data_IF_556689481662
#
_entry.id   IF_556689481662
#
_cell.length_a   1.000
_cell.length_b   1.000
_cell.length_c   1.000
_cell.angle_alpha   90.00
_cell.angle_beta   90.00
_cell.angle_gamma   90.00
#
_symmetry.space_group_name_H-M   'P 1'
#
loop_
_entity.id
_entity.type
_entity.pdbx_description
1 polymer ?
2 polymer ?
3 polymer ?
4 water ?
#
# COMPACT_ATOMS: atom_id res chain seq x y z
N UNK A 1 -13.84 14.16 4.54
CA UNK A 1 -14.70 13.90 3.34
C UNK A 1 -13.94 14.10 2.03
N UNK A 2 -12.61 14.08 2.07
CA UNK A 2 -11.82 14.17 0.83
C UNK A 2 -11.59 12.76 0.35
N UNK A 3 -11.41 12.64 -0.95
CA UNK A 3 -11.33 11.32 -1.61
C UNK A 3 -10.31 11.37 -2.74
N UNK A 4 -9.72 10.23 -3.03
CA UNK A 4 -8.78 10.11 -4.14
C UNK A 4 -8.97 8.81 -4.88
N UNK A 5 -8.57 8.80 -6.14
CA UNK A 5 -8.45 7.57 -6.90
C UNK A 5 -7.00 7.45 -7.33
N UNK A 6 -6.47 6.23 -7.27
CA UNK A 6 -5.11 5.97 -7.74
C UNK A 6 -5.05 4.66 -8.46
N UNK A 7 -4.28 4.64 -9.53
CA UNK A 7 -3.82 3.41 -10.15
C UNK A 7 -2.31 3.26 -9.90
N UNK A 8 -1.90 2.03 -9.63
CA UNK A 8 -0.53 1.67 -9.33
C UNK A 8 -0.10 0.57 -10.30
N UNK A 9 0.88 0.88 -11.15
CA UNK A 9 1.41 -0.09 -12.09
C UNK A 9 2.80 -0.52 -11.69
N UNK A 10 3.07 -1.81 -11.82
CA UNK A 10 4.40 -2.36 -11.62
C UNK A 10 4.75 -3.19 -12.83
N UNK A 11 5.87 -2.86 -13.50
CA UNK A 11 6.37 -3.65 -14.60
C UNK A 11 7.77 -4.14 -14.31
N UNK A 12 7.97 -5.44 -14.34
CA UNK A 12 9.21 -6.00 -13.86
C UNK A 12 9.81 -6.95 -14.86
N UNK A 13 11.02 -6.65 -15.31
CA UNK A 13 11.70 -7.60 -16.20
C UNK A 13 12.33 -8.75 -15.39
N UNK A 14 12.66 -9.81 -16.10
CA UNK A 14 13.14 -11.03 -15.46
C UNK A 14 13.85 -11.85 -16.53
N UNK A 15 15.00 -11.36 -16.98
CA UNK A 15 15.73 -11.99 -18.06
C UNK A 15 15.94 -13.48 -17.78
N UNK A 16 15.62 -14.32 -18.79
CA UNK A 16 15.75 -15.76 -18.67
C UNK A 16 14.49 -16.45 -18.17
N UNK A 17 13.52 -15.65 -17.76
CA UNK A 17 12.29 -16.15 -17.12
C UNK A 17 11.05 -15.54 -17.77
N UNK A 18 11.12 -15.35 -19.09
CA UNK A 18 9.99 -14.85 -19.87
C UNK A 18 9.98 -13.33 -19.97
N UNK A 19 8.88 -12.83 -20.48
CA UNK A 19 8.69 -11.43 -20.70
C UNK A 19 8.33 -10.72 -19.41
N UNK A 20 8.55 -9.41 -19.35
CA UNK A 20 8.28 -8.71 -18.11
C UNK A 20 6.83 -8.81 -17.66
N UNK A 21 6.62 -8.95 -16.37
CA UNK A 21 5.29 -9.01 -15.78
C UNK A 21 4.75 -7.61 -15.63
N UNK A 22 3.49 -7.40 -15.97
CA UNK A 22 2.79 -6.12 -15.67
C UNK A 22 1.62 -6.37 -14.76
N UNK A 23 1.58 -5.66 -13.64
CA UNK A 23 0.46 -5.69 -12.69
C UNK A 23 -0.09 -4.30 -12.53
N UNK A 24 -1.41 -4.19 -12.54
CA UNK A 24 -2.07 -2.93 -12.25
C UNK A 24 -3.09 -3.15 -11.14
N UNK A 25 -3.16 -2.25 -10.19
CA UNK A 25 -4.22 -2.25 -9.19
C UNK A 25 -4.82 -0.85 -9.13
N UNK A 26 -6.11 -0.76 -8.83
CA UNK A 26 -6.76 0.54 -8.63
C UNK A 26 -7.37 0.63 -7.27
N UNK A 27 -7.29 1.82 -6.69
CA UNK A 27 -7.82 2.13 -5.37
C UNK A 27 -8.69 3.37 -5.41
N UNK A 28 -9.70 3.39 -4.56
CA UNK A 28 -10.37 4.60 -4.14
C UNK A 28 -10.02 4.72 -2.66
N UNK A 29 -9.36 5.81 -2.26
CA UNK A 29 -8.84 5.96 -0.92
C UNK A 29 -8.05 4.69 -0.57
N UNK A 30 -8.38 4.03 0.54
CA UNK A 30 -7.67 2.85 0.98
C UNK A 30 -8.34 1.54 0.66
N UNK A 31 -9.19 1.55 -0.37
CA UNK A 31 -9.97 0.43 -0.83
C UNK A 31 -9.58 0.06 -2.24
N UNK A 32 -8.99 -1.11 -2.42
CA UNK A 32 -8.69 -1.60 -3.75
C UNK A 32 -9.93 -2.09 -4.43
N UNK A 33 -10.07 -1.83 -5.73
CA UNK A 33 -11.28 -2.20 -6.46
C UNK A 33 -11.09 -3.00 -7.72
N UNK A 34 -9.89 -2.99 -8.30
CA UNK A 34 -9.61 -3.77 -9.47
C UNK A 34 -8.16 -4.25 -9.45
N UNK A 35 -7.92 -5.31 -10.20
CA UNK A 35 -6.57 -5.77 -10.50
C UNK A 35 -6.46 -6.30 -11.89
N UNK A 36 -5.25 -6.30 -12.40
CA UNK A 36 -4.89 -6.97 -13.64
C UNK A 36 -3.48 -7.49 -13.50
N UNK A 37 -3.23 -8.72 -13.91
CA UNK A 37 -1.92 -9.34 -13.78
C UNK A 37 -1.61 -10.08 -15.08
N UNK A 38 -0.57 -9.65 -15.81
CA UNK A 38 -0.26 -10.31 -17.07
C UNK A 38 0.21 -11.73 -16.89
N UNK A 39 0.56 -12.14 -15.68
CA UNK A 39 0.96 -13.54 -15.44
C UNK A 39 -0.21 -14.48 -15.19
N UNK A 40 -1.43 -13.95 -15.10
CA UNK A 40 -2.57 -14.81 -14.76
C UNK A 40 -2.81 -15.80 -15.88
N UNK A 41 -3.41 -16.94 -15.53
CA UNK A 41 -3.67 -17.96 -16.54
C UNK A 41 -4.45 -17.38 -17.70
N UNK A 42 -5.43 -16.54 -17.39
CA UNK A 42 -6.17 -15.82 -18.42
C UNK A 42 -6.28 -14.33 -18.04
N UNK A 43 -5.27 -13.52 -18.44
CA UNK A 43 -5.25 -12.16 -17.90
C UNK A 43 -6.45 -11.31 -18.28
N UNK A 44 -7.12 -10.80 -17.26
CA UNK A 44 -8.30 -9.94 -17.46
C UNK A 44 -8.42 -9.07 -16.23
N UNK A 45 -9.04 -7.90 -16.38
CA UNK A 45 -9.30 -7.04 -15.24
C UNK A 45 -10.34 -7.74 -14.36
N UNK A 46 -10.08 -7.84 -13.07
CA UNK A 46 -10.97 -8.49 -12.14
C UNK A 46 -11.39 -7.56 -11.01
N UNK A 47 -12.63 -7.69 -10.55
CA UNK A 47 -13.12 -6.92 -9.43
C UNK A 47 -12.51 -7.31 -8.11
N UNK A 48 -12.28 -6.31 -7.27
CA UNK A 48 -11.74 -6.53 -5.94
C UNK A 48 -12.54 -5.81 -4.83
N UNK A 49 -13.65 -5.19 -5.19
CA UNK A 49 -14.58 -4.58 -4.23
C UNK A 49 -15.98 -4.89 -4.71
N UNK A 50 -16.92 -5.18 -3.79
CA UNK A 50 -18.25 -5.52 -4.26
C UNK A 50 -18.97 -4.45 -5.12
N UNK A 51 -18.75 -3.17 -4.84
CA UNK A 51 -19.44 -2.06 -5.53
C UNK A 51 -19.02 -1.84 -6.97
N UNK A 52 -17.93 -2.48 -7.42
CA UNK A 52 -17.50 -2.34 -8.81
C UNK A 52 -18.13 -3.46 -9.65
N UNK A 53 -18.66 -4.48 -9.00
CA UNK A 53 -19.18 -5.64 -9.73
C UNK A 53 -20.31 -5.28 -10.68
N UNK A 54 -21.08 -4.27 -10.32
CA UNK A 54 -22.21 -3.86 -11.15
C UNK A 54 -21.83 -3.26 -12.49
N UNK A 55 -20.55 -2.96 -12.70
CA UNK A 55 -20.15 -2.40 -13.97
C UNK A 55 -20.34 -3.46 -15.03
N UNK A 56 -20.74 -3.00 -16.21
CA UNK A 56 -21.13 -3.88 -17.28
C UNK A 56 -19.95 -4.44 -18.07
N UNK A 57 -20.22 -5.37 -18.98
CA UNK A 57 -19.14 -6.03 -19.70
C UNK A 57 -18.26 -5.08 -20.47
N UNK A 58 -18.83 -3.99 -20.95
CA UNK A 58 -18.10 -2.97 -21.71
C UNK A 58 -17.00 -2.36 -20.86
N UNK A 59 -17.31 -2.17 -19.58
CA UNK A 59 -16.33 -1.65 -18.64
C UNK A 59 -15.15 -2.59 -18.51
N UNK A 60 -15.44 -3.85 -18.21
CA UNK A 60 -14.41 -4.85 -18.03
C UNK A 60 -13.61 -5.06 -19.29
N UNK A 61 -14.27 -5.07 -20.44
CA UNK A 61 -13.54 -5.18 -21.69
C UNK A 61 -12.60 -3.99 -21.97
N UNK A 62 -13.06 -2.78 -21.68
CA UNK A 62 -12.27 -1.59 -21.96
C UNK A 62 -11.03 -1.59 -21.06
N UNK A 63 -11.23 -1.92 -19.79
CA UNK A 63 -10.12 -1.97 -18.86
C UNK A 63 -9.10 -2.99 -19.30
N UNK A 64 -9.59 -4.15 -19.70
CA UNK A 64 -8.71 -5.24 -20.09
C UNK A 64 -7.92 -4.85 -21.33
N UNK A 65 -8.57 -4.20 -22.29
CA UNK A 65 -7.88 -3.68 -23.48
C UNK A 65 -6.74 -2.74 -23.10
N UNK A 66 -7.05 -1.84 -22.19
CA UNK A 66 -6.10 -0.83 -21.77
C UNK A 66 -4.90 -1.51 -21.13
N UNK A 67 -5.18 -2.42 -20.22
CA UNK A 67 -4.07 -3.04 -19.48
C UNK A 67 -3.28 -4.04 -20.34
N UNK A 68 -3.94 -4.66 -21.32
CA UNK A 68 -3.22 -5.56 -22.21
C UNK A 68 -2.27 -4.77 -23.12
N UNK A 69 -2.75 -3.62 -23.59
CA UNK A 69 -1.89 -2.69 -24.31
C UNK A 69 -0.73 -2.20 -23.45
N UNK A 70 -1.02 -1.79 -22.23
CA UNK A 70 0.03 -1.34 -21.33
C UNK A 70 1.05 -2.44 -21.06
N UNK A 71 0.61 -3.69 -20.96
CA UNK A 71 1.58 -4.77 -20.81
C UNK A 71 2.66 -4.72 -21.90
N UNK A 72 2.21 -4.57 -23.11
CA UNK A 72 3.15 -4.50 -24.22
C UNK A 72 4.00 -3.21 -24.22
N UNK A 73 3.42 -2.07 -23.94
CA UNK A 73 4.19 -0.83 -23.99
C UNK A 73 5.21 -0.74 -22.85
N UNK A 74 4.85 -1.19 -21.66
CA UNK A 74 5.79 -1.18 -20.54
C UNK A 74 6.95 -2.15 -20.78
N UNK A 75 6.70 -3.24 -21.52
CA UNK A 75 7.82 -4.11 -21.94
C UNK A 75 8.80 -3.38 -22.83
N UNK A 76 8.31 -2.59 -23.80
CA UNK A 76 9.20 -1.77 -24.59
C UNK A 76 9.91 -0.69 -23.77
N UNK A 77 9.16 -0.07 -22.86
CA UNK A 77 9.75 0.95 -22.00
C UNK A 77 10.89 0.42 -21.14
N UNK A 78 10.73 -0.80 -20.62
CA UNK A 78 11.81 -1.42 -19.84
C UNK A 78 13.07 -1.58 -20.72
N UNK A 79 12.89 -2.00 -21.98
CA UNK A 79 14.02 -2.08 -22.89
C UNK A 79 14.62 -0.70 -23.13
N UNK A 80 13.75 0.29 -23.28
CA UNK A 80 14.26 1.64 -23.50
C UNK A 80 15.08 2.15 -22.34
N UNK A 81 14.55 2.00 -21.11
CA UNK A 81 15.29 2.46 -19.96
C UNK A 81 16.60 1.73 -19.72
N UNK A 82 16.61 0.45 -20.03
CA UNK A 82 17.84 -0.35 -19.88
C UNK A 82 18.92 0.30 -20.73
N UNK A 83 18.55 0.67 -21.97
CA UNK A 83 19.44 1.40 -22.86
C UNK A 83 19.83 2.77 -22.36
N UNK A 84 18.88 3.53 -21.83
CA UNK A 84 19.19 4.89 -21.34
C UNK A 84 20.25 4.90 -20.26
N UNK A 85 20.31 3.82 -19.49
CA UNK A 85 21.28 3.69 -18.37
C UNK A 85 22.45 2.78 -18.68
N UNK A 86 22.59 2.41 -19.95
CA UNK A 86 23.67 1.54 -20.45
C UNK A 86 23.76 0.27 -19.65
N UNK A 87 22.60 -0.29 -19.30
CA UNK A 87 22.58 -1.46 -18.43
C UNK A 87 22.68 -2.78 -19.18
N UNK A 88 23.16 -3.76 -18.46
CA UNK A 88 23.29 -5.11 -18.97
C UNK A 88 21.91 -5.73 -19.27
N UNK A 89 21.83 -6.60 -20.28
CA UNK A 89 20.61 -7.34 -20.50
C UNK A 89 20.38 -8.42 -19.42
N UNK A 90 21.31 -8.58 -18.48
CA UNK A 90 21.25 -9.68 -17.52
C UNK A 90 20.42 -9.38 -16.28
N UNK A 91 20.27 -8.10 -15.94
CA UNK A 91 19.60 -7.69 -14.72
C UNK A 91 18.07 -7.54 -14.81
N UNK A 92 17.40 -7.72 -13.68
CA UNK A 92 15.96 -7.45 -13.53
C UNK A 92 15.77 -6.00 -13.10
N UNK A 93 14.80 -5.31 -13.73
CA UNK A 93 14.54 -3.90 -13.45
C UNK A 93 13.04 -3.67 -13.38
N UNK A 94 12.65 -2.57 -12.73
CA UNK A 94 11.27 -2.31 -12.41
C UNK A 94 10.93 -0.89 -12.79
N UNK A 95 9.86 -0.73 -13.57
CA UNK A 95 9.20 0.57 -13.70
C UNK A 95 7.94 0.56 -12.86
N UNK A 96 7.74 1.62 -12.05
CA UNK A 96 6.48 1.82 -11.33
C UNK A 96 5.86 3.14 -11.75
N UNK A 97 4.54 3.14 -11.82
CA UNK A 97 3.82 4.38 -12.14
C UNK A 97 2.63 4.49 -11.18
N UNK A 98 2.34 5.68 -10.69
CA UNK A 98 1.16 5.93 -9.89
C UNK A 98 0.54 7.17 -10.40
N UNK A 99 -0.76 7.16 -10.65
CA UNK A 99 -1.44 8.36 -11.11
C UNK A 99 -2.87 8.42 -10.61
N UNK A 100 -3.45 9.61 -10.59
CA UNK A 100 -4.86 9.75 -10.23
C UNK A 100 -5.22 11.11 -9.79
N UNK A 101 -6.36 11.22 -9.16
CA UNK A 101 -6.93 12.53 -8.82
C UNK A 101 -7.34 12.59 -7.39
N UNK A 102 -7.25 13.79 -6.84
CA UNK A 102 -7.70 14.09 -5.47
C UNK A 102 -8.84 15.07 -5.50
N UNK A 103 -9.90 14.78 -4.73
CA UNK A 103 -11.04 15.67 -4.60
C UNK A 103 -11.08 16.16 -3.16
N UNK A 104 -11.50 17.41 -2.98
CA UNK A 104 -11.78 17.95 -1.61
C UNK A 104 -13.18 17.56 -1.21
N UNK A 105 -13.62 17.97 0.01
CA UNK A 105 -14.97 17.66 0.52
C UNK A 105 -16.15 18.14 -0.33
N UNK A 106 -15.92 19.11 -1.19
CA UNK A 106 -16.94 19.61 -2.12
C UNK A 106 -17.07 18.73 -3.37
N UNK A 107 -16.17 17.76 -3.54
CA UNK A 107 -16.17 16.96 -4.75
C UNK A 107 -15.37 17.56 -5.89
N UNK A 108 -14.76 18.72 -5.67
CA UNK A 108 -14.04 19.42 -6.73
C UNK A 108 -12.62 18.88 -6.76
N UNK A 109 -12.00 18.98 -7.93
CA UNK A 109 -10.59 18.58 -8.06
C UNK A 109 -9.67 19.46 -7.22
N UNK A 110 -8.90 18.81 -6.39
CA UNK A 110 -7.87 19.48 -5.64
C UNK A 110 -6.59 19.47 -6.50
N UNK A 111 -6.18 18.29 -6.96
CA UNK A 111 -4.99 18.15 -7.77
C UNK A 111 -4.93 16.79 -8.41
N UNK A 112 -4.14 16.72 -9.49
CA UNK A 112 -3.88 15.47 -10.19
C UNK A 112 -2.44 15.04 -9.97
N UNK A 113 -2.17 13.77 -10.26
CA UNK A 113 -0.87 13.17 -10.06
C UNK A 113 -0.54 12.24 -11.22
N UNK A 114 0.73 12.24 -11.63
CA UNK A 114 1.26 11.17 -12.47
C UNK A 114 2.75 11.09 -12.29
N UNK A 115 3.23 10.04 -11.66
CA UNK A 115 4.62 9.91 -11.25
C UNK A 115 5.11 8.52 -11.63
N UNK A 116 6.37 8.44 -12.09
CA UNK A 116 7.04 7.20 -12.35
C UNK A 116 8.39 7.06 -11.65
N UNK A 117 8.78 5.81 -11.41
CA UNK A 117 10.05 5.45 -10.79
C UNK A 117 10.69 4.33 -11.62
N UNK A 118 12.02 4.25 -11.54
CA UNK A 118 12.79 3.16 -12.12
C UNK A 118 13.68 2.58 -11.02
N UNK A 119 13.59 1.28 -10.79
CA UNK A 119 14.29 0.62 -9.72
C UNK A 119 14.11 1.34 -8.37
N UNK A 120 12.93 1.87 -8.16
CA UNK A 120 12.55 2.43 -6.88
C UNK A 120 12.95 3.85 -6.65
N UNK A 121 13.49 4.46 -7.68
CA UNK A 121 13.98 5.84 -7.62
C UNK A 121 13.09 6.71 -8.52
N UNK A 122 12.70 7.86 -8.03
CA UNK A 122 11.97 8.82 -8.88
C UNK A 122 12.63 8.96 -10.23
N UNK A 123 11.84 8.92 -11.30
CA UNK A 123 12.29 8.99 -12.67
C UNK A 123 11.72 10.23 -13.38
N UNK A 124 10.39 10.33 -13.48
CA UNK A 124 9.76 11.48 -14.09
C UNK A 124 8.41 11.69 -13.45
N UNK A 125 8.02 12.93 -13.26
CA UNK A 125 6.73 13.26 -12.64
C UNK A 125 6.08 14.41 -13.42
N UNK A 126 4.77 14.32 -13.64
CA UNK A 126 3.95 15.42 -14.12
C UNK A 126 3.85 16.44 -12.99
N UNK A 127 4.14 17.72 -13.31
CA UNK A 127 4.07 18.73 -12.33
C UNK A 127 2.63 19.03 -11.98
N UNK A 128 2.42 19.76 -10.89
CA UNK A 128 1.06 20.05 -10.43
C UNK A 128 0.25 20.87 -11.43
N UNK A 129 0.93 21.62 -12.28
CA UNK A 129 0.25 22.31 -13.37
C UNK A 129 -0.40 21.42 -14.43
N UNK A 130 -0.07 20.13 -14.39
CA UNK A 130 -0.56 19.18 -15.38
C UNK A 130 -0.14 19.52 -16.80
N UNK A 131 0.98 20.23 -16.92
CA UNK A 131 1.43 20.76 -18.19
C UNK A 131 2.93 20.61 -18.46
N UNK A 132 3.72 20.35 -17.45
CA UNK A 132 5.15 20.29 -17.56
C UNK A 132 5.66 19.12 -16.72
N UNK A 133 6.89 18.72 -16.96
CA UNK A 133 7.54 17.56 -16.33
C UNK A 133 8.73 17.88 -15.44
N UNK A 134 8.98 17.05 -14.44
CA UNK A 134 10.22 17.07 -13.70
C UNK A 134 10.91 15.74 -13.92
N UNK A 135 12.05 15.79 -14.61
CA UNK A 135 12.87 14.62 -14.90
C UNK A 135 14.01 14.52 -13.89
N UNK A 136 14.31 13.34 -13.40
CA UNK A 136 15.26 13.18 -12.28
C UNK A 136 16.71 13.26 -12.74
N UNK A 137 16.93 12.93 -14.00
CA UNK A 137 18.30 12.72 -14.50
C UNK A 137 18.33 12.76 -16.00
N UNK A 138 19.50 12.59 -16.62
CA UNK A 138 19.57 12.77 -18.07
C UNK A 138 18.86 11.67 -18.87
N UNK A 139 18.67 10.50 -18.27
CA UNK A 139 17.87 9.46 -18.93
C UNK A 139 16.40 9.87 -18.99
N UNK A 140 15.88 10.31 -17.85
CA UNK A 140 14.48 10.77 -17.80
C UNK A 140 14.22 11.97 -18.71
N UNK A 141 15.27 12.78 -18.95
CA UNK A 141 15.13 13.93 -19.83
C UNK A 141 14.85 13.40 -21.23
N UNK A 142 15.40 12.25 -21.57
CA UNK A 142 15.04 11.63 -22.83
C UNK A 142 13.57 11.29 -22.92
N UNK A 143 13.05 10.63 -21.89
CA UNK A 143 11.60 10.41 -21.80
C UNK A 143 10.81 11.71 -21.83
N UNK A 144 11.28 12.73 -21.11
CA UNK A 144 10.59 14.06 -21.12
C UNK A 144 10.49 14.58 -22.54
N UNK A 145 11.61 14.54 -23.26
CA UNK A 145 11.59 15.06 -24.63
C UNK A 145 10.60 14.26 -25.49
N UNK A 146 10.55 12.93 -25.37
CA UNK A 146 9.59 12.09 -26.11
C UNK A 146 8.17 12.47 -25.76
N UNK A 147 7.93 12.69 -24.47
CA UNK A 147 6.58 13.00 -24.04
C UNK A 147 6.14 14.42 -24.37
N UNK A 148 7.09 15.36 -24.39
CA UNK A 148 6.84 16.74 -24.83
C UNK A 148 6.52 16.69 -26.32
N UNK A 149 7.30 15.91 -27.06
CA UNK A 149 7.07 15.80 -28.49
C UNK A 149 5.68 15.22 -28.81
N UNK A 150 5.18 14.29 -27.98
CA UNK A 150 3.90 13.56 -28.22
C UNK A 150 2.66 14.15 -27.48
N UNK A 151 2.84 15.29 -26.82
CA UNK A 151 1.72 15.95 -26.13
C UNK A 151 1.07 15.08 -25.07
N UNK A 152 1.90 14.34 -24.34
CA UNK A 152 1.38 13.42 -23.34
C UNK A 152 0.72 14.22 -22.21
N UNK A 153 1.34 15.33 -21.80
CA UNK A 153 0.82 16.08 -20.64
C UNK A 153 -0.59 16.61 -20.87
N UNK A 154 -0.82 17.11 -22.08
CA UNK A 154 -2.16 17.54 -22.43
C UNK A 154 -3.21 16.44 -22.33
N UNK A 155 -2.87 15.22 -22.76
CA UNK A 155 -3.80 14.12 -22.67
C UNK A 155 -4.02 13.71 -21.21
N UNK A 156 -2.95 13.65 -20.42
CA UNK A 156 -3.08 13.30 -19.00
C UNK A 156 -3.88 14.40 -18.27
N UNK A 157 -3.69 15.68 -18.61
CA UNK A 157 -4.52 16.70 -17.96
C UNK A 157 -6.02 16.49 -18.26
N UNK A 158 -6.34 16.21 -19.54
CA UNK A 158 -7.72 15.98 -19.91
C UNK A 158 -8.31 14.80 -19.13
N UNK A 159 -7.54 13.74 -19.01
CA UNK A 159 -7.98 12.59 -18.20
C UNK A 159 -8.18 12.96 -16.73
N UNK A 160 -7.18 13.61 -16.15
CA UNK A 160 -7.16 13.88 -14.73
C UNK A 160 -8.28 14.81 -14.32
N UNK A 161 -8.58 15.78 -15.16
CA UNK A 161 -9.59 16.76 -14.82
C UNK A 161 -10.99 16.31 -15.24
N UNK A 162 -11.04 15.27 -16.08
CA UNK A 162 -12.26 14.78 -16.71
C UNK A 162 -12.69 13.40 -16.21
N UNK A 163 -12.34 12.38 -17.00
CA UNK A 163 -12.70 10.99 -16.70
C UNK A 163 -12.31 10.56 -15.29
N UNK A 164 -11.14 10.96 -14.84
CA UNK A 164 -10.67 10.56 -13.50
C UNK A 164 -11.67 10.98 -12.44
N UNK A 165 -12.03 12.25 -12.48
CA UNK A 165 -12.93 12.80 -11.49
C UNK A 165 -14.34 12.21 -11.65
N UNK A 166 -14.81 12.12 -12.88
CA UNK A 166 -16.13 11.61 -13.14
C UNK A 166 -16.30 10.17 -12.63
N UNK A 167 -15.33 9.32 -12.96
CA UNK A 167 -15.41 7.93 -12.50
C UNK A 167 -15.23 7.81 -10.99
N UNK A 168 -14.31 8.56 -10.39
CA UNK A 168 -14.17 8.56 -8.94
C UNK A 168 -15.51 8.92 -8.27
N UNK A 169 -16.15 9.98 -8.75
CA UNK A 169 -17.44 10.38 -8.17
C UNK A 169 -18.49 9.28 -8.34
N UNK A 170 -18.47 8.61 -9.49
CA UNK A 170 -19.38 7.47 -9.70
C UNK A 170 -19.10 6.35 -8.67
N UNK A 171 -17.83 6.00 -8.49
CA UNK A 171 -17.49 4.98 -7.51
C UNK A 171 -17.92 5.37 -6.11
N UNK A 172 -17.63 6.62 -5.73
CA UNK A 172 -18.03 7.09 -4.40
C UNK A 172 -19.53 6.97 -4.16
N UNK A 173 -20.34 7.25 -5.17
CA UNK A 173 -21.78 7.05 -5.04
C UNK A 173 -22.16 5.54 -4.94
N UNK A 174 -21.63 4.73 -5.87
CA UNK A 174 -21.96 3.31 -5.86
C UNK A 174 -21.49 2.58 -4.61
N UNK A 175 -20.36 3.02 -4.08
CA UNK A 175 -19.79 2.42 -2.87
C UNK A 175 -20.02 3.30 -1.63
N UNK A 176 -21.06 4.13 -1.63
CA UNK A 176 -21.19 5.14 -0.59
C UNK A 176 -21.26 4.57 0.82
N UNK A 177 -21.84 3.38 0.98
CA UNK A 177 -22.04 2.86 2.33
C UNK A 177 -20.76 2.45 2.98
N UNK A 178 -19.69 2.29 2.17
CA UNK A 178 -18.38 1.89 2.71
C UNK A 178 -17.34 3.01 2.45
N UNK A 179 -17.24 3.46 1.21
CA UNK A 179 -16.26 4.47 0.85
C UNK A 179 -16.47 5.80 1.53
N UNK A 180 -17.72 6.13 1.82
CA UNK A 180 -18.08 7.36 2.52
C UNK A 180 -18.45 7.13 3.98
N UNK A 181 -17.94 6.03 4.55
CA UNK A 181 -18.12 5.71 5.97
C UNK A 181 -16.78 5.62 6.65
N UNK A 182 -16.54 6.49 7.61
CA UNK A 182 -15.34 6.40 8.43
C UNK A 182 -15.64 5.60 9.67
N UNK A 183 -14.82 4.59 9.93
CA UNK A 183 -14.95 3.74 11.10
C UNK A 183 -13.92 4.17 12.09
N UNK A 184 -14.35 4.63 13.26
CA UNK A 184 -13.37 5.12 14.24
C UNK A 184 -12.55 4.01 14.85
N UNK A 185 -11.36 4.37 15.36
CA UNK A 185 -10.60 3.36 16.04
C UNK A 185 -11.22 2.99 17.38
N UNK A 186 -11.10 1.72 17.71
CA UNK A 186 -11.30 1.25 19.08
C UNK A 186 -9.97 1.34 19.78
N UNK A 187 -9.92 2.04 20.91
CA UNK A 187 -8.66 2.35 21.57
C UNK A 187 -8.58 1.85 22.98
N UNK A 188 -7.40 1.39 23.36
CA UNK A 188 -7.11 1.00 24.72
C UNK A 188 -5.61 1.08 24.97
N UNK A 189 -5.22 1.13 26.25
CA UNK A 189 -3.83 1.13 26.66
C UNK A 189 -3.51 -0.13 27.42
N UNK A 190 -2.42 -0.78 27.05
CA UNK A 190 -1.92 -1.93 27.80
C UNK A 190 -0.63 -1.58 28.52
N UNK A 191 -0.30 -2.38 29.53
CA UNK A 191 0.82 -2.10 30.42
C UNK A 191 1.61 -3.37 30.55
N UNK A 192 2.91 -3.28 30.31
CA UNK A 192 3.80 -4.44 30.28
C UNK A 192 5.07 -4.10 31.09
N UNK A 193 5.17 -4.57 32.34
CA UNK A 193 6.45 -4.35 33.05
C UNK A 193 7.66 -4.87 32.27
N UNK A 194 8.74 -4.06 32.20
CA UNK A 194 10.01 -4.47 31.56
C UNK A 194 11.18 -4.62 32.53
N UNK A 195 10.98 -4.14 33.75
CA UNK A 195 12.01 -4.22 34.77
C UNK A 195 11.31 -3.82 36.05
N UNK A 196 12.05 -3.83 37.14
CA UNK A 196 11.50 -3.38 38.42
C UNK A 196 11.11 -1.90 38.43
N UNK A 197 11.71 -1.09 37.56
CA UNK A 197 11.46 0.37 37.63
C UNK A 197 10.99 1.00 36.33
N UNK A 198 10.76 0.19 35.31
CA UNK A 198 10.15 0.68 34.05
C UNK A 198 9.12 -0.28 33.48
N UNK A 199 8.17 0.29 32.75
CA UNK A 199 7.12 -0.50 32.13
C UNK A 199 6.78 0.10 30.77
N UNK A 200 6.28 -0.73 29.87
CA UNK A 200 5.82 -0.23 28.58
C UNK A 200 4.34 0.06 28.64
N UNK A 201 3.96 1.26 28.18
CA UNK A 201 2.58 1.61 27.90
C UNK A 201 2.40 1.57 26.39
N UNK A 202 1.42 0.81 25.91
CA UNK A 202 1.17 0.67 24.47
C UNK A 202 -0.24 1.11 24.21
N UNK A 203 -0.38 2.12 23.35
CA UNK A 203 -1.65 2.64 23.00
C UNK A 203 -2.08 2.00 21.67
N UNK A 204 -3.22 1.34 21.67
CA UNK A 204 -3.75 0.57 20.54
C UNK A 204 -4.89 1.31 19.85
N UNK A 205 -4.92 1.25 18.52
CA UNK A 205 -6.03 1.68 17.72
C UNK A 205 -6.35 0.53 16.76
N UNK A 206 -7.59 0.06 16.78
CA UNK A 206 -8.01 -1.15 16.06
C UNK A 206 -9.31 -0.82 15.32
N UNK A 207 -9.47 -1.43 14.14
CA UNK A 207 -10.74 -1.44 13.44
C UNK A 207 -11.13 -0.14 12.75
N UNK A 208 -10.12 0.67 12.40
CA UNK A 208 -10.39 1.99 11.80
C UNK A 208 -10.26 2.02 10.26
N UNK A 209 -11.03 2.92 9.66
CA UNK A 209 -10.98 3.16 8.23
C UNK A 209 -11.40 4.61 8.06
N UNK A 210 -10.68 5.39 7.22
CA UNK A 210 -9.50 5.04 6.43
C UNK A 210 -8.24 4.87 7.29
N UNK A 211 -7.12 4.67 6.63
CA UNK A 211 -5.89 4.32 7.32
C UNK A 211 -5.24 5.49 8.02
N UNK A 212 -5.50 6.69 7.56
CA UNK A 212 -4.90 7.89 8.15
C UNK A 212 -5.30 7.99 9.62
N UNK A 213 -4.29 8.14 10.49
CA UNK A 213 -4.53 8.27 11.92
C UNK A 213 -3.30 8.93 12.53
N UNK A 214 -3.51 9.59 13.65
CA UNK A 214 -2.41 10.12 14.44
C UNK A 214 -2.52 9.56 15.86
N UNK A 215 -1.46 8.89 16.33
CA UNK A 215 -1.37 8.37 17.71
C UNK A 215 -0.10 8.95 18.29
N UNK A 216 -0.20 9.59 19.43
CA UNK A 216 0.98 10.19 20.03
C UNK A 216 0.87 9.98 21.51
N UNK A 217 2.03 9.90 22.24
CA UNK A 217 2.06 9.93 23.67
C UNK A 217 2.54 11.30 24.14
N UNK A 218 1.95 11.80 25.22
CA UNK A 218 2.50 12.95 25.93
C UNK A 218 2.91 12.57 27.34
N UNK A 219 3.95 13.24 27.86
CA UNK A 219 4.32 13.13 29.28
C UNK A 219 4.16 14.53 29.83
N UNK A 220 3.35 14.69 30.87
CA UNK A 220 3.07 16.00 31.45
C UNK A 220 2.58 16.98 30.41
N UNK A 221 1.97 16.46 29.35
CA UNK A 221 1.41 17.31 28.32
C UNK A 221 2.38 17.71 27.23
N UNK A 222 3.58 17.13 27.22
CA UNK A 222 4.54 17.38 26.14
C UNK A 222 4.70 16.14 25.26
N UNK A 223 4.47 16.30 23.95
CA UNK A 223 4.71 15.21 23.01
C UNK A 223 6.04 14.52 23.24
N UNK A 224 6.03 13.19 23.18
CA UNK A 224 7.23 12.38 23.43
C UNK A 224 7.75 11.77 22.14
N UNK A 225 7.86 12.60 21.11
CA UNK A 225 8.16 12.13 19.76
C UNK A 225 9.42 11.24 19.70
N UNK A 226 10.53 11.70 20.26
CA UNK A 226 11.78 10.92 20.18
C UNK A 226 11.77 9.60 20.95
N UNK A 227 10.88 9.46 21.93
CA UNK A 227 10.86 8.27 22.79
C UNK A 227 9.67 7.35 22.52
N UNK A 228 8.87 7.69 21.52
CA UNK A 228 7.72 6.85 21.17
C UNK A 228 8.11 5.88 20.07
N UNK A 229 7.77 4.60 20.24
CA UNK A 229 7.89 3.62 19.18
C UNK A 229 6.55 3.48 18.49
N UNK A 230 6.52 3.75 17.20
CA UNK A 230 5.27 3.81 16.46
C UNK A 230 5.34 2.78 15.35
N UNK A 231 4.52 1.73 15.34
CA UNK A 231 4.57 0.78 14.23
C UNK A 231 3.81 1.29 13.01
N UNK A 232 4.20 0.79 11.85
CA UNK A 232 3.49 1.11 10.61
C UNK A 232 2.04 0.69 10.73
N UNK A 233 1.16 1.54 10.25
CA UNK A 233 -0.25 1.16 10.10
C UNK A 233 -0.35 -0.06 9.23
N UNK A 234 -1.15 -1.01 9.68
CA UNK A 234 -1.23 -2.32 9.07
C UNK A 234 -2.66 -2.75 8.81
N UNK A 235 -2.93 -3.47 7.72
CA UNK A 235 -4.24 -3.92 7.39
C UNK A 235 -4.70 -5.12 8.22
N UNK A 236 -5.96 -5.10 8.68
CA UNK A 236 -6.50 -6.26 9.40
C UNK A 236 -6.96 -7.36 8.47
N UNK A 237 -7.29 -7.00 7.23
CA UNK A 237 -7.82 -7.95 6.23
C UNK A 237 -9.32 -7.91 6.02
N UNK A 238 -9.98 -7.06 6.80
CA UNK A 238 -11.44 -6.84 6.75
C UNK A 238 -11.82 -5.42 6.28
N UNK A 239 -10.85 -4.76 5.62
CA UNK A 239 -10.85 -3.36 5.18
C UNK A 239 -10.29 -2.40 6.21
N UNK A 240 -10.27 -2.77 7.48
CA UNK A 240 -9.83 -1.86 8.50
C UNK A 240 -8.35 -1.97 8.77
N UNK A 241 -7.84 -1.07 9.59
CA UNK A 241 -6.44 -0.95 9.90
C UNK A 241 -6.21 -0.97 11.40
N UNK A 242 -4.95 -1.18 11.75
CA UNK A 242 -4.47 -1.29 13.14
C UNK A 242 -3.21 -0.48 13.28
N UNK A 243 -2.96 0.07 14.47
CA UNK A 243 -1.71 0.75 14.78
C UNK A 243 -1.52 0.80 16.28
N UNK A 244 -0.28 0.86 16.72
CA UNK A 244 0.02 1.13 18.13
C UNK A 244 1.23 2.01 18.28
N UNK A 245 1.29 2.65 19.44
CA UNK A 245 2.39 3.50 19.80
C UNK A 245 2.78 3.12 21.21
N UNK A 246 4.07 3.02 21.45
CA UNK A 246 4.51 2.64 22.79
C UNK A 246 5.58 3.55 23.36
N UNK A 247 5.60 3.63 24.68
CA UNK A 247 6.61 4.40 25.39
C UNK A 247 6.95 3.62 26.65
N UNK A 248 8.22 3.69 27.04
CA UNK A 248 8.70 3.06 28.25
C UNK A 248 8.76 4.14 29.30
N UNK A 249 8.11 3.90 30.44
CA UNK A 249 7.95 4.91 31.44
C UNK A 249 8.51 4.44 32.77
N UNK A 250 8.90 5.37 33.65
CA UNK A 250 9.26 4.96 35.01
C UNK A 250 8.03 4.41 35.76
N UNK A 251 8.22 3.26 36.42
CA UNK A 251 7.14 2.69 37.22
C UNK A 251 6.74 3.67 38.29
N UNK A 252 5.43 3.79 38.46
CA UNK A 252 4.87 4.77 39.34
C UNK A 252 4.56 6.10 38.69
N UNK A 253 5.00 6.32 37.44
CA UNK A 253 4.75 7.60 36.75
C UNK A 253 3.73 7.43 35.64
N UNK A 254 3.10 6.26 35.55
CA UNK A 254 2.19 5.98 34.44
C UNK A 254 1.11 7.01 34.23
N UNK A 255 0.60 7.62 35.31
CA UNK A 255 -0.50 8.58 35.13
C UNK A 255 -0.08 9.93 34.57
N UNK A 256 1.22 10.14 34.44
CA UNK A 256 1.76 11.35 33.78
C UNK A 256 1.73 11.24 32.28
N UNK A 257 1.39 10.06 31.76
CA UNK A 257 1.40 9.83 30.33
C UNK A 257 -0.01 9.75 29.76
N UNK A 258 -0.23 10.42 28.64
CA UNK A 258 -1.53 10.35 27.95
C UNK A 258 -1.32 10.04 26.47
N UNK A 259 -2.17 9.15 25.94
CA UNK A 259 -2.21 8.80 24.52
C UNK A 259 -3.30 9.61 23.87
N UNK A 260 -2.99 10.18 22.70
CA UNK A 260 -3.89 11.07 21.97
C UNK A 260 -4.13 10.49 20.59
N UNK A 261 -5.39 10.43 20.23
CA UNK A 261 -5.76 9.76 18.97
C UNK A 261 -6.57 10.72 18.13
N UNK A 262 -6.14 10.91 16.88
CA UNK A 262 -6.90 11.70 15.90
C UNK A 262 -7.28 10.78 14.74
N UNK A 263 -8.53 10.83 14.31
CA UNK A 263 -8.98 10.03 13.17
C UNK A 263 -10.25 10.72 12.66
N UNK A 264 -10.45 10.67 11.35
CA UNK A 264 -11.63 11.28 10.70
C UNK A 264 -12.93 10.79 11.28
N UNK A 265 -12.98 9.52 11.69
CA UNK A 265 -14.14 8.88 12.28
C UNK A 265 -14.49 9.32 13.71
N UNK A 266 -13.62 10.14 14.30
CA UNK A 266 -13.80 10.64 15.66
C UNK A 266 -14.28 12.10 15.59
N UNK A 267 -15.48 12.40 16.17
CA UNK A 267 -15.90 13.81 16.25
C UNK A 267 -14.93 14.63 17.10
N UNK A 268 -14.57 14.06 18.25
CA UNK A 268 -13.57 14.64 19.12
C UNK A 268 -12.41 13.66 19.24
N UNK A 269 -11.19 14.19 19.11
CA UNK A 269 -9.98 13.41 19.37
C UNK A 269 -10.00 12.86 20.79
N UNK A 270 -9.36 11.71 20.96
CA UNK A 270 -9.42 11.00 22.21
C UNK A 270 -8.12 11.24 22.97
N UNK A 271 -8.28 11.32 24.28
CA UNK A 271 -7.20 11.22 25.25
C UNK A 271 -7.47 9.98 26.09
N UNK A 272 -6.48 9.08 26.19
CA UNK A 272 -6.56 7.82 26.98
C UNK A 272 -5.38 7.74 27.94
N UNK A 273 -5.57 7.00 29.03
CA UNK A 273 -4.52 6.68 29.97
C UNK A 273 -4.59 5.20 30.27
N UNK A 274 -3.52 4.69 30.85
CA UNK A 274 -3.58 3.36 31.42
C UNK A 274 -4.57 3.37 32.56
N UNK A 275 -5.47 2.40 32.55
CA UNK A 275 -6.47 2.22 33.58
C UNK A 275 -6.19 0.91 34.32
N UNK A 276 -5.51 0.98 35.48
CA UNK A 276 -5.30 -0.21 36.28
C UNK A 276 -6.52 -0.50 37.16
N UNK B 1 19.30 0.61 -5.75
CA UNK B 1 19.40 0.30 -4.28
C UNK B 1 18.23 -0.56 -3.83
N UNK B 2 18.51 -1.48 -2.92
CA UNK B 2 17.51 -2.40 -2.42
C UNK B 2 17.09 -2.01 -1.01
N UNK B 3 15.86 -2.39 -0.66
CA UNK B 3 15.27 -2.11 0.64
C UNK B 3 14.73 -3.38 1.24
N UNK B 4 15.05 -3.60 2.50
CA UNK B 4 14.69 -4.83 3.16
C UNK B 4 13.29 -4.72 3.79
N UNK B 5 12.56 -5.83 3.79
CA UNK B 5 11.23 -5.77 4.36
C UNK B 5 11.12 -5.54 5.85
N UNK B 6 10.18 -4.70 6.23
CA UNK B 6 9.61 -4.67 7.54
C UNK B 6 8.61 -5.82 7.61
N UNK B 7 8.44 -6.39 8.79
CA UNK B 7 7.58 -7.53 8.95
C UNK B 7 6.80 -7.38 10.25
N UNK B 8 5.46 -7.49 10.16
CA UNK B 8 4.60 -7.57 11.35
C UNK B 8 3.75 -8.84 11.26
N UNK B 9 3.63 -9.54 12.39
CA UNK B 9 2.85 -10.75 12.46
C UNK B 9 1.82 -10.52 13.56
N UNK B 10 0.56 -10.74 13.23
CA UNK B 10 -0.52 -10.33 14.12
C UNK B 10 -1.82 -10.96 13.67
N UNK B 11 -2.83 -10.90 14.53
CA UNK B 11 -4.14 -11.44 14.20
C UNK B 11 -5.13 -10.33 13.78
N UNK B 12 -6.12 -10.71 13.00
CA UNK B 12 -7.16 -9.78 12.58
C UNK B 12 -7.98 -9.26 13.74
N UNK B 13 -8.33 -10.19 14.62
CA UNK B 13 -9.11 -9.93 15.80
C UNK B 13 -8.31 -10.22 17.07
N UNK B 14 -8.74 -9.63 18.19
CA UNK B 14 -8.09 -10.01 19.42
C UNK B 14 -8.09 -11.53 19.57
N UNK B 15 -6.93 -12.07 19.91
CA UNK B 15 -6.77 -13.52 19.99
C UNK B 15 -7.49 -14.03 21.23
N UNK B 16 -8.31 -15.05 21.03
CA UNK B 16 -8.98 -15.76 22.11
C UNK B 16 -8.75 -17.24 21.85
N UNK B 17 -8.16 -17.95 22.82
CA UNK B 17 -7.82 -19.35 22.61
C UNK B 17 -9.08 -20.12 22.23
N UNK B 18 -8.95 -20.96 21.21
CA UNK B 18 -10.04 -21.80 20.75
C UNK B 18 -11.07 -21.12 19.86
N UNK B 19 -10.87 -19.84 19.55
CA UNK B 19 -11.76 -19.09 18.68
C UNK B 19 -11.09 -18.77 17.32
N UNK B 20 -11.73 -19.13 16.22
CA UNK B 20 -11.19 -18.90 14.87
C UNK B 20 -10.93 -17.43 14.64
N UNK B 21 -9.87 -17.16 13.87
CA UNK B 21 -9.34 -15.82 13.69
C UNK B 21 -8.59 -15.85 12.34
N UNK B 22 -7.88 -14.78 12.01
CA UNK B 22 -6.98 -14.77 10.86
C UNK B 22 -5.62 -14.35 11.33
N UNK B 23 -4.60 -15.06 10.83
CA UNK B 23 -3.20 -14.79 11.12
C UNK B 23 -2.65 -14.06 9.90
N UNK B 24 -2.09 -12.87 10.17
CA UNK B 24 -1.58 -11.94 9.18
C UNK B 24 -0.09 -11.80 9.29
N UNK B 25 0.56 -11.72 8.14
CA UNK B 25 1.98 -11.34 8.08
C UNK B 25 2.02 -10.25 7.03
N UNK B 26 2.31 -9.03 7.48
CA UNK B 26 2.36 -7.87 6.60
C UNK B 26 3.81 -7.52 6.39
N UNK B 27 4.19 -7.57 5.11
CA UNK B 27 5.53 -7.21 4.70
C UNK B 27 5.46 -5.92 3.93
N UNK B 28 6.34 -5.01 4.24
CA UNK B 28 6.24 -3.66 3.69
C UNK B 28 7.61 -3.02 3.58
N UNK B 29 7.71 -1.94 2.82
CA UNK B 29 8.96 -1.22 2.77
C UNK B 29 10.08 -1.84 1.98
N UNK B 30 9.76 -2.85 1.17
CA UNK B 30 10.81 -3.59 0.48
C UNK B 30 10.92 -3.21 -1.00
N UNK B 31 12.10 -3.43 -1.56
CA UNK B 31 12.33 -3.23 -2.99
C UNK B 31 13.58 -4.07 -3.34
N UNK B 32 13.55 -4.85 -4.42
CA UNK B 32 12.51 -5.04 -5.39
C UNK B 32 11.36 -5.91 -4.86
N UNK B 33 10.39 -6.23 -5.74
CA UNK B 33 9.13 -6.80 -5.31
C UNK B 33 9.14 -8.30 -5.06
N UNK B 34 10.08 -9.05 -5.63
CA UNK B 34 10.04 -10.49 -5.39
C UNK B 34 10.28 -10.74 -3.92
N UNK B 35 9.49 -11.61 -3.33
CA UNK B 35 9.60 -11.88 -1.91
C UNK B 35 8.92 -13.22 -1.65
N UNK B 36 9.46 -14.00 -0.69
CA UNK B 36 8.87 -15.27 -0.30
C UNK B 36 8.40 -15.12 1.13
N UNK B 37 7.15 -15.43 1.37
CA UNK B 37 6.61 -15.36 2.70
C UNK B 37 5.86 -16.64 2.97
N UNK B 38 6.16 -17.26 4.11
CA UNK B 38 5.35 -18.36 4.58
C UNK B 38 4.93 -18.09 6.02
N UNK B 39 3.73 -18.55 6.34
CA UNK B 39 3.24 -18.62 7.71
C UNK B 39 3.55 -20.01 8.25
N UNK B 40 4.01 -20.06 9.50
CA UNK B 40 4.41 -21.33 10.14
C UNK B 40 3.55 -21.63 11.37
N UNK B 41 3.32 -22.90 11.59
CA UNK B 41 2.64 -23.35 12.79
C UNK B 41 3.59 -24.35 13.41
N UNK B 42 4.11 -24.05 14.60
CA UNK B 42 5.10 -24.91 15.24
C UNK B 42 6.20 -25.32 14.31
N UNK B 43 6.65 -24.31 13.56
CA UNK B 43 7.79 -24.44 12.64
C UNK B 43 7.49 -25.03 11.27
N UNK B 44 6.25 -25.47 11.03
CA UNK B 44 5.86 -26.10 9.78
C UNK B 44 5.08 -25.12 8.91
N UNK B 45 5.44 -25.04 7.64
CA UNK B 45 4.77 -24.16 6.69
C UNK B 45 3.29 -24.54 6.63
N UNK B 46 2.44 -23.53 6.77
CA UNK B 46 1.01 -23.66 6.57
C UNK B 46 0.68 -23.63 5.07
N UNK B 47 -0.17 -24.56 4.66
CA UNK B 47 -0.34 -24.85 3.27
C UNK B 47 -1.16 -23.80 2.54
N UNK B 48 -2.39 -23.47 2.98
CA UNK B 48 -3.32 -22.74 2.06
C UNK B 48 -3.32 -21.17 2.06
N UNK B 49 -2.16 -20.55 2.27
CA UNK B 49 -2.08 -19.10 2.58
C UNK B 49 -2.42 -18.22 1.36
N UNK B 50 -3.17 -17.15 1.58
CA UNK B 50 -3.49 -16.21 0.49
C UNK B 50 -2.75 -14.92 0.68
N UNK B 51 -2.72 -14.09 -0.36
CA UNK B 51 -2.06 -12.82 -0.23
C UNK B 51 -2.73 -11.75 -1.09
N UNK B 52 -2.45 -10.51 -0.73
CA UNK B 52 -2.97 -9.36 -1.47
C UNK B 52 -2.28 -9.15 -2.80
N UNK B 53 -2.89 -8.31 -3.63
CA UNK B 53 -2.30 -7.94 -4.90
C UNK B 53 -1.18 -6.91 -4.71
N UNK B 54 -0.10 -7.08 -5.46
CA UNK B 54 1.06 -6.21 -5.29
C UNK B 54 0.70 -4.75 -5.49
N UNK B 55 1.10 -3.94 -4.52
CA UNK B 55 0.96 -2.50 -4.64
C UNK B 55 2.13 -1.89 -3.88
N UNK B 56 2.17 -0.57 -3.89
CA UNK B 56 3.29 0.11 -3.29
C UNK B 56 2.88 1.46 -2.68
N UNK B 57 3.77 1.94 -1.81
CA UNK B 57 3.59 3.16 -1.05
C UNK B 57 4.14 4.36 -1.81
N UNK B 58 3.95 5.55 -1.26
CA UNK B 58 4.39 6.76 -1.91
C UNK B 58 5.90 6.81 -2.15
N UNK B 59 6.67 6.11 -1.31
CA UNK B 59 8.09 6.03 -1.50
C UNK B 59 8.56 4.92 -2.41
N UNK B 60 7.61 4.34 -3.12
CA UNK B 60 7.83 3.27 -4.13
C UNK B 60 8.11 1.90 -3.54
N UNK B 61 8.19 1.79 -2.20
CA UNK B 61 8.39 0.46 -1.60
C UNK B 61 7.09 -0.34 -1.68
N UNK B 62 7.25 -1.66 -1.82
CA UNK B 62 6.11 -2.56 -2.00
C UNK B 62 5.56 -3.01 -0.66
N UNK B 63 4.30 -3.43 -0.66
CA UNK B 63 3.71 -4.07 0.51
C UNK B 63 2.80 -5.18 0.06
N UNK B 64 2.69 -6.19 0.92
CA UNK B 64 1.83 -7.36 0.70
C UNK B 64 1.34 -7.86 2.07
N UNK B 65 0.09 -8.29 2.11
CA UNK B 65 -0.48 -8.99 3.24
C UNK B 65 -0.67 -10.45 2.89
N UNK B 66 -0.07 -11.33 3.70
CA UNK B 66 -0.28 -12.77 3.61
C UNK B 66 -1.17 -13.17 4.78
N UNK B 67 -2.14 -14.04 4.54
CA UNK B 67 -3.09 -14.36 5.61
C UNK B 67 -3.69 -15.73 5.47
N UNK B 68 -4.09 -16.28 6.62
CA UNK B 68 -4.76 -17.56 6.65
C UNK B 68 -5.63 -17.60 7.88
N UNK B 69 -6.69 -18.39 7.79
CA UNK B 69 -7.48 -18.74 8.98
C UNK B 69 -6.63 -19.49 10.01
N UNK B 70 -6.85 -19.21 11.29
CA UNK B 70 -6.20 -19.95 12.35
C UNK B 70 -7.01 -19.88 13.62
N UNK B 71 -6.80 -20.87 14.48
CA UNK B 71 -7.42 -20.88 15.80
C UNK B 71 -6.29 -20.96 16.82
N UNK B 72 -5.99 -19.83 17.48
CA UNK B 72 -4.90 -19.80 18.44
C UNK B 72 -5.22 -20.66 19.63
N UNK B 73 -4.18 -21.24 20.20
CA UNK B 73 -4.28 -21.95 21.45
C UNK B 73 -3.24 -21.40 22.40
N UNK B 74 -3.21 -21.88 23.64
CA UNK B 74 -2.17 -21.46 24.58
C UNK B 74 -0.78 -21.86 24.11
N UNK B 75 -0.67 -23.05 23.51
CA UNK B 75 0.62 -23.68 23.30
C UNK B 75 1.16 -23.65 21.86
N UNK B 76 0.27 -23.59 20.86
CA UNK B 76 0.71 -23.51 19.46
C UNK B 76 1.45 -22.21 19.17
N UNK B 77 2.59 -22.35 18.49
CA UNK B 77 3.44 -21.23 18.10
C UNK B 77 3.27 -20.88 16.60
N UNK B 78 3.06 -19.60 16.33
CA UNK B 78 2.94 -19.15 14.95
C UNK B 78 4.05 -18.19 14.63
N UNK B 79 4.42 -18.13 13.35
CA UNK B 79 5.48 -17.24 12.92
C UNK B 79 5.33 -16.95 11.44
N UNK B 80 6.05 -15.93 10.99
CA UNK B 80 6.16 -15.63 9.58
C UNK B 80 7.64 -15.72 9.20
N UNK B 81 7.93 -16.43 8.11
CA UNK B 81 9.30 -16.56 7.61
C UNK B 81 9.38 -15.80 6.28
N UNK B 82 10.34 -14.91 6.18
CA UNK B 82 10.42 -14.05 5.00
C UNK B 82 11.78 -14.18 4.37
N UNK B 83 11.81 -14.37 3.05
CA UNK B 83 13.07 -14.29 2.33
C UNK B 83 12.93 -13.24 1.21
N UNK B 84 14.03 -12.53 1.01
CA UNK B 84 14.15 -11.44 0.08
C UNK B 84 15.62 -11.33 -0.30
N UNK B 85 15.91 -10.71 -1.42
CA UNK B 85 17.29 -10.61 -1.88
C UNK B 85 18.20 -9.82 -0.92
N UNK B 86 17.62 -8.94 -0.12
CA UNK B 86 18.40 -8.21 0.90
C UNK B 86 18.81 -9.05 2.11
N UNK B 87 18.25 -10.25 2.26
CA UNK B 87 18.48 -11.07 3.45
C UNK B 87 19.45 -12.19 3.16
N UNK B 88 20.42 -12.39 4.08
CA UNK B 88 21.40 -13.46 3.98
C UNK B 88 20.77 -14.84 4.19
N UNK B 89 19.75 -14.88 5.02
CA UNK B 89 18.98 -16.09 5.24
C UNK B 89 17.56 -15.67 5.60
N UNK B 90 16.59 -16.61 5.50
CA UNK B 90 15.22 -16.27 5.84
C UNK B 90 15.06 -15.72 7.26
N UNK B 91 14.28 -14.66 7.40
CA UNK B 91 14.00 -14.03 8.68
C UNK B 91 12.70 -14.61 9.24
N UNK B 92 12.73 -15.03 10.48
CA UNK B 92 11.55 -15.57 11.14
C UNK B 92 11.14 -14.60 12.24
N UNK B 93 9.89 -14.16 12.19
CA UNK B 93 9.32 -13.27 13.18
C UNK B 93 8.18 -14.05 13.81
N UNK B 94 8.24 -14.22 15.13
CA UNK B 94 7.25 -15.00 15.85
C UNK B 94 6.01 -14.17 16.11
N UNK B 95 4.84 -14.81 16.09
CA UNK B 95 3.63 -14.14 16.52
C UNK B 95 3.65 -13.95 18.04
N UNK B 96 3.52 -12.71 18.47
CA UNK B 96 3.31 -12.34 19.87
C UNK B 96 1.96 -11.64 19.90
N UNK B 97 1.02 -12.18 20.66
CA UNK B 97 -0.34 -11.61 20.65
C UNK B 97 -0.47 -10.22 21.29
N UNK B 98 0.57 -9.77 22.03
CA UNK B 98 0.63 -8.38 22.53
C UNK B 98 1.26 -7.35 21.56
N UNK B 99 1.44 -7.71 20.30
CA UNK B 99 2.14 -6.84 19.36
C UNK B 99 1.44 -6.70 18.00
N UNK C 1 -11.73 4.37 -13.50
CA UNK C 1 -11.33 3.96 -14.87
C UNK C 1 -9.93 4.44 -15.19
N UNK C 2 -9.05 3.59 -15.76
CA UNK C 2 -7.67 4.00 -15.99
C UNK C 2 -7.50 4.93 -17.19
N UNK C 3 -6.28 5.45 -17.35
CA UNK C 3 -5.97 6.41 -18.42
C UNK C 3 -5.65 5.72 -19.73
N UNK C 4 -5.97 6.37 -20.85
CA UNK C 4 -5.44 5.99 -22.16
C UNK C 4 -4.87 7.23 -22.85
N UNK C 5 -3.58 7.16 -23.16
CA UNK C 5 -2.80 8.25 -23.72
C UNK C 5 -2.28 7.81 -25.09
N UNK C 6 -1.64 8.74 -25.80
CA UNK C 6 -0.71 8.39 -26.85
C UNK C 6 -1.32 8.39 -28.23
N UNK C 7 -0.53 8.89 -29.19
CA UNK C 7 -0.85 8.81 -30.61
C UNK C 7 -1.13 7.37 -31.00
N UNK C 8 -0.28 6.49 -30.48
CA UNK C 8 -0.37 5.06 -30.72
C UNK C 8 0.17 4.35 -29.46
N UNK C 9 0.01 3.01 -29.39
CA UNK C 9 0.85 2.24 -28.47
C UNK C 9 2.29 2.77 -28.36
N UNK C 10 2.92 3.07 -29.50
CA UNK C 10 4.28 3.61 -29.55
C UNK C 10 4.50 4.88 -28.73
N UNK C 11 3.55 5.82 -28.83
CA UNK C 11 3.69 7.10 -28.13
C UNK C 11 3.55 7.03 -26.62
N UNK C 12 3.07 5.89 -26.12
CA UNK C 12 2.99 5.66 -24.69
C UNK C 12 4.35 5.24 -24.10
N UNK C 13 5.31 4.87 -24.96
CA UNK C 13 6.61 4.40 -24.46
C UNK C 13 7.40 5.47 -23.72
N UNK C 14 8.13 5.03 -22.70
CA UNK C 14 9.12 5.87 -22.06
C UNK C 14 10.31 6.07 -22.98
#
# INVERSE_FOLDING_TARGET
GSHSMRYFYTAMSRPGRGEPRFIAVGYVDDTQFVRFDSDAASPRTEPRAPWIEQEGPEYWDRNTQIFKTNTQTYRESLRNLRGYYNQSEAGSHIIQRMYGCDLGPDGRLLRGHDQSAYDGKDYIALNEDLSSWTAADTAAQITQRKWEAARVAEQLRAYLEGLCVEWLRRYLENGKETLQRADPPKTHVTHHPVSDHEATLRCWALGFYPAEITLTWQRDGEDQTQDTELVETRPAGDRTFQKWAAVVVPSGEEQRYTCHVQHEGLPKPLTLRWEP
IQRTPKIQVYSRHPAENGKSNFLNCYVSGFHPSDIEVDLLKNGERIEKVEHSDLSFSKDWSFYLLYYTEFTPTEKDEYACRVNHVTLSQPKIVKWDRDM
LPAVVGLSPGEQEY
#
